data_IF_294586344970
#
_entry.id   IF_294586344970
#
_cell.length_a   1.000
_cell.length_b   1.000
_cell.length_c   1.000
_cell.angle_alpha   90.00
_cell.angle_beta   90.00
_cell.angle_gamma   90.00
#
_symmetry.space_group_name_H-M   'P 1'
#
loop_
_entity.id
_entity.type
_entity.pdbx_description
1 polymer ?
#
# COMPACT_ATOMS: atom_id res chain seq x y z
N UNK A 1 6.38 -48.95 34.79
CA UNK A 1 5.41 -48.76 35.78
C UNK A 1 4.92 -47.28 35.07
N UNK A 2 4.11 -46.77 34.47
CA UNK A 2 3.94 -45.42 33.75
C UNK A 2 2.79 -44.83 34.92
N UNK A 3 3.24 -44.35 35.58
CA UNK A 3 2.58 -43.20 36.45
C UNK A 3 1.52 -42.57 35.52
N UNK A 4 0.02 -43.53 35.76
CA UNK A 4 -1.11 -41.89 35.35
C UNK A 4 -0.84 -40.65 35.93
N UNK A 5 -1.15 -39.91 35.68
CA UNK A 5 -0.99 -38.75 36.34
C UNK A 5 -2.76 -38.60 36.12
N UNK A 6 -3.65 -38.69 37.58
CA UNK A 6 -4.93 -38.46 37.42
C UNK A 6 -5.20 -37.05 37.34
N UNK A 7 -5.52 -36.91 36.12
CA UNK A 7 -6.26 -35.30 35.55
C UNK A 7 -7.66 -35.31 36.38
N UNK A 8 -7.66 -34.48 37.95
CA UNK A 8 -8.70 -34.54 38.47
C UNK A 8 -9.52 -33.28 37.59
N UNK A 9 -10.85 -34.47 37.14
CA UNK A 9 -12.20 -33.32 36.52
C UNK A 9 -12.62 -32.38 37.83
N UNK A 10 -12.27 -31.48 37.80
CA UNK A 10 -12.72 -30.37 38.96
C UNK A 10 -14.18 -30.14 38.34
N UNK A 11 -15.01 -30.11 39.40
CA UNK A 11 -16.61 -29.89 39.25
C UNK A 11 -16.72 -28.71 39.36
N UNK A 12 -15.89 -27.86 39.56
CA UNK A 12 -16.15 -26.17 40.46
C UNK A 12 -15.02 -25.85 40.38
N UNK A 13 -14.91 -24.49 39.88
CA UNK A 13 -13.78 -23.54 40.37
C UNK A 13 -13.25 -22.86 41.75
N UNK A 14 -14.51 -23.56 42.57
CA UNK A 14 -14.86 -22.71 43.79
C UNK A 14 -13.48 -22.82 44.93
N UNK A 15 -13.18 -24.09 44.59
CA UNK A 15 -12.34 -24.07 45.51
C UNK A 15 -10.83 -23.33 45.19
N UNK A 16 -10.73 -23.21 43.64
CA UNK A 16 -9.52 -22.65 43.22
C UNK A 16 -9.81 -21.10 43.14
N UNK A 17 -10.71 -20.63 43.26
CA UNK A 17 -10.80 -19.32 43.64
C UNK A 17 -10.95 -18.99 45.06
N UNK A 18 -11.03 -19.95 46.37
CA UNK A 18 -10.58 -20.18 47.72
C UNK A 18 -9.39 -19.44 47.71
N UNK A 19 -8.25 -20.75 46.93
CA UNK A 19 -7.20 -20.26 47.22
C UNK A 19 -6.70 -18.39 46.62
N UNK A 20 -7.42 -18.25 45.59
CA UNK A 20 -7.24 -16.35 45.48
C UNK A 20 -7.05 -15.79 46.47
N UNK A 21 -7.90 -15.62 47.36
CA UNK A 21 -7.91 -15.06 49.04
C UNK A 21 -7.15 -15.37 50.07
N UNK A 22 -6.20 -16.38 50.17
CA UNK A 22 -5.29 -16.70 50.79
C UNK A 22 -3.82 -15.99 50.79
N UNK A 23 -3.09 -15.73 51.68
CA UNK A 23 -2.24 -14.49 52.35
C UNK A 23 -0.67 -15.06 51.15
N UNK A 24 -0.56 -16.25 51.09
CA UNK A 24 0.27 -17.32 50.35
C UNK A 24 0.81 -17.10 48.69
N UNK A 25 1.10 -15.55 48.25
CA UNK A 25 1.32 -15.94 47.28
C UNK A 25 1.62 -17.23 46.40
N UNK A 26 2.65 -17.91 46.68
CA UNK A 26 2.86 -19.67 45.71
C UNK A 26 1.08 -19.54 45.84
N UNK A 27 0.14 -19.68 46.52
CA UNK A 27 -0.89 -20.10 46.54
C UNK A 27 -1.90 -19.48 45.72
N UNK A 28 -1.65 -17.85 45.46
CA UNK A 28 -2.45 -17.17 44.57
C UNK A 28 -1.44 -17.63 42.83
N UNK A 29 -0.25 -17.96 42.99
CA UNK A 29 0.48 -18.36 41.50
C UNK A 29 -0.05 -19.67 41.11
N UNK A 30 -0.33 -20.72 42.07
CA UNK A 30 -1.00 -22.29 41.86
C UNK A 30 -2.72 -22.03 41.47
N UNK A 31 -2.82 -20.95 41.68
CA UNK A 31 -4.44 -20.63 41.81
C UNK A 31 -4.49 -19.93 40.39
N UNK A 32 -3.76 -18.73 39.83
CA UNK A 32 -4.06 -18.19 38.54
C UNK A 32 -3.70 -19.17 37.31
N UNK A 33 -2.84 -20.09 37.62
CA UNK A 33 -2.19 -21.38 36.75
C UNK A 33 -3.17 -22.69 36.55
N UNK A 34 -4.25 -22.45 37.40
CA UNK A 34 -5.14 -23.35 37.40
C UNK A 34 -6.63 -22.65 36.64
N UNK A 35 -6.68 -21.73 36.95
CA UNK A 35 -7.54 -20.90 36.41
C UNK A 35 -7.75 -20.87 34.99
N UNK A 36 -6.28 -20.61 34.66
CA UNK A 36 -6.06 -19.89 32.99
C UNK A 36 -6.20 -21.25 32.31
N UNK A 37 -5.82 -22.48 33.10
CA UNK A 37 -6.46 -23.61 32.35
C UNK A 37 -7.95 -24.37 31.93
N UNK A 38 -8.66 -23.40 33.15
CA UNK A 38 -10.04 -24.38 33.14
C UNK A 38 -11.17 -22.85 32.71
N UNK A 39 -10.66 -22.13 32.71
CA UNK A 39 -11.61 -20.37 32.35
C UNK A 39 -12.55 -21.02 31.32
N UNK A 40 -12.32 -21.84 30.48
CA UNK A 40 -13.21 -22.13 28.74
C UNK A 40 -14.20 -23.21 29.92
N UNK A 41 -14.55 -23.92 30.88
CA UNK A 41 -15.28 -24.73 31.09
C UNK A 41 -15.91 -23.56 32.80
N UNK A 42 -15.37 -22.72 33.66
CA UNK A 42 -15.57 -22.34 34.46
C UNK A 42 -15.82 -20.81 34.62
N UNK A 43 -15.71 -20.05 33.21
CA UNK A 43 -15.93 -18.09 33.24
C UNK A 43 -17.23 -17.98 33.89
N UNK A 44 -18.37 -18.48 34.18
CA UNK A 44 -19.58 -17.97 34.79
C UNK A 44 -19.18 -17.78 36.44
N UNK A 45 -18.19 -18.72 36.83
CA UNK A 45 -18.14 -18.98 38.01
C UNK A 45 -16.83 -18.12 38.07
N UNK A 46 -15.64 -17.98 37.74
CA UNK A 46 -14.70 -16.95 37.59
C UNK A 46 -15.04 -15.52 37.33
N UNK A 47 -16.21 -15.10 36.90
CA UNK A 47 -16.54 -13.79 36.57
C UNK A 47 -16.97 -13.06 37.82
N UNK A 48 -17.30 -13.93 38.60
CA UNK A 48 -18.04 -13.13 39.98
C UNK A 48 -16.60 -12.87 41.05
N UNK A 49 -15.28 -13.15 40.82
CA UNK A 49 -14.33 -12.99 40.98
C UNK A 49 -13.57 -12.13 40.61
N UNK A 50 -13.61 -11.39 39.17
CA UNK A 50 -13.23 -10.63 38.19
C UNK A 50 -12.49 -9.54 39.39
N UNK A 51 -12.97 -8.66 40.22
CA UNK A 51 -12.43 -7.54 40.86
C UNK A 51 -11.36 -8.34 41.98
N UNK A 52 -11.32 -9.38 42.48
CA UNK A 52 -10.44 -10.08 43.04
C UNK A 52 -8.77 -9.62 42.11
N UNK A 53 -9.17 -10.77 40.84
CA UNK A 53 -8.26 -10.76 40.12
C UNK A 53 -7.46 -9.43 39.08
N UNK A 54 -8.64 -8.48 38.99
CA UNK A 54 -8.22 -7.68 38.64
C UNK A 54 -7.36 -6.63 39.83
N UNK A 55 -7.87 -6.80 40.95
CA UNK A 55 -6.55 -5.88 42.30
C UNK A 55 -5.51 -6.87 42.16
N UNK A 56 -5.36 -8.19 41.51
CA UNK A 56 -3.90 -8.65 41.64
C UNK A 56 -3.15 -7.75 40.32
N UNK A 57 -3.82 -7.56 39.75
CA UNK A 57 -3.21 -7.36 38.17
C UNK A 57 -2.77 -6.02 38.38
N UNK A 58 -3.54 -5.11 38.99
CA UNK A 58 -3.00 -3.65 39.36
C UNK A 58 -2.09 -3.76 40.47
N UNK A 59 -1.75 -5.18 41.35
CA UNK A 59 -0.49 -4.56 42.14
C UNK A 59 0.70 -4.91 41.41
N UNK A 60 1.50 -3.81 41.62
CA UNK A 60 3.25 -3.58 41.32
C UNK A 60 3.71 -4.76 41.57
N UNK A 61 4.00 -4.37 43.08
CA UNK A 61 4.38 -5.60 43.73
C UNK A 61 4.35 -6.90 43.54
N UNK A 62 3.24 -7.40 42.60
CA UNK A 62 2.61 -8.68 42.56
C UNK A 62 3.60 -9.02 41.30
N UNK A 63 4.73 -10.22 41.33
CA UNK A 63 5.65 -10.87 40.55
C UNK A 63 4.60 -11.26 39.24
N UNK A 64 3.48 -11.98 39.71
CA UNK A 64 2.39 -12.30 38.57
C UNK A 64 1.48 -11.70 37.64
N UNK A 65 0.99 -10.82 38.19
CA UNK A 65 0.29 -9.75 37.56
C UNK A 65 0.07 -9.83 36.04
N UNK A 66 0.93 -10.43 35.36
CA UNK A 66 0.98 -10.84 34.11
C UNK A 66 0.00 -12.06 33.39
N UNK A 67 -0.17 -12.94 34.62
CA UNK A 67 -0.83 -13.80 34.33
C UNK A 67 -2.03 -13.72 35.19
N UNK A 68 -2.86 -13.08 35.82
CA UNK A 68 -3.67 -12.23 36.44
C UNK A 68 -4.80 -11.34 35.14
N UNK A 69 -3.83 -10.63 34.33
CA UNK A 69 -4.08 -10.07 33.31
C UNK A 69 -4.90 -11.20 32.36
N UNK A 70 -3.79 -11.62 31.83
CA UNK A 70 -4.34 -12.88 30.96
C UNK A 70 -5.60 -13.75 31.52
N UNK A 71 -5.67 -14.07 32.43
CA UNK A 71 -6.85 -14.69 33.00
C UNK A 71 -8.12 -14.35 32.91
N UNK A 72 -8.00 -13.12 33.41
CA UNK A 72 -9.20 -11.98 33.11
C UNK A 72 -9.54 -11.66 31.71
N UNK A 73 -8.31 -11.31 31.07
CA UNK A 73 -8.66 -11.34 29.24
C UNK A 73 -9.50 -12.66 28.84
N UNK A 74 -8.87 -13.84 29.10
CA UNK A 74 -9.64 -14.75 28.80
C UNK A 74 -11.28 -15.01 29.06
N UNK A 75 -11.63 -15.00 30.94
CA UNK A 75 -12.72 -14.72 31.22
C UNK A 75 -13.64 -13.10 30.47
N UNK A 76 -13.31 -12.16 29.73
CA UNK A 76 -13.52 -10.87 29.08
C UNK A 76 -14.12 -11.67 27.93
N UNK A 77 -13.04 -12.71 27.13
CA UNK A 77 -13.50 -13.24 25.88
C UNK A 77 -14.58 -13.95 26.15
N UNK A 78 -15.12 -14.54 26.67
CA UNK A 78 -16.42 -15.34 27.15
C UNK A 78 -17.55 -14.82 27.44
N UNK A 79 -17.02 -13.35 28.26
CA UNK A 79 -18.40 -12.72 28.34
C UNK A 79 -18.64 -12.17 27.14
N UNK A 80 -17.64 -11.84 26.19
CA UNK A 80 -17.92 -11.41 25.09
C UNK A 80 -18.09 -10.18 24.82
N UNK A 81 -17.23 -9.40 25.97
CA UNK A 81 -16.32 -8.10 26.00
C UNK A 81 -15.30 -8.29 25.37
N UNK A 82 -14.77 -8.08 24.20
CA UNK A 82 -13.70 -7.99 23.27
C UNK A 82 -12.24 -6.91 23.57
N UNK A 83 -13.17 -5.75 23.73
CA UNK A 83 -12.26 -4.42 24.25
C UNK A 83 -11.45 -4.99 25.64
N UNK A 84 -12.40 -5.14 26.46
CA UNK A 84 -11.50 -4.96 28.10
C UNK A 84 -10.42 -6.16 27.58
N UNK A 85 -11.23 -7.38 27.01
CA UNK A 85 -10.89 -8.62 26.65
C UNK A 85 -8.92 -8.35 25.86
N UNK A 86 -9.16 -7.71 25.09
CA UNK A 86 -7.91 -6.95 24.61
C UNK A 86 -6.60 -6.28 25.28
N UNK A 87 -7.96 -5.20 26.47
CA UNK A 87 -6.62 -4.42 27.07
C UNK A 87 -6.19 -5.30 28.06
N UNK A 88 -6.79 -5.90 28.52
CA UNK A 88 -6.00 -7.35 29.17
C UNK A 88 -4.92 -8.04 28.84
N UNK A 89 -5.20 -8.17 27.68
CA UNK A 89 -4.17 -9.37 26.81
C UNK A 89 -3.09 -8.66 26.21
N UNK A 90 -2.85 -7.10 26.05
CA UNK A 90 -1.96 -6.35 26.02
C UNK A 90 -1.06 -6.20 27.81
N UNK A 91 -1.97 -6.06 28.47
CA UNK A 91 -1.30 -6.01 30.02
C UNK A 91 -0.47 -7.06 30.48
N UNK A 92 -0.83 -8.29 30.10
CA UNK A 92 0.01 -9.73 29.95
C UNK A 92 0.86 -10.05 29.22
N UNK A 93 1.21 -8.86 28.16
CA UNK A 93 2.25 -8.86 27.84
C UNK A 93 3.08 -9.87 27.23
N UNK A 94 4.05 -10.83 27.61
CA UNK A 94 4.78 -11.62 27.13
C UNK A 94 4.25 -13.26 27.26
N UNK A 95 2.92 -13.52 28.04
CA UNK A 95 2.04 -14.40 28.05
C UNK A 95 1.19 -14.34 27.15
N UNK A 96 0.77 -13.48 26.60
CA UNK A 96 -0.38 -13.66 25.60
C UNK A 96 0.64 -14.13 24.51
N UNK A 97 0.59 -15.31 23.85
CA UNK A 97 1.40 -15.35 22.92
C UNK A 97 0.26 -15.59 21.66
N UNK A 98 1.10 -14.96 20.80
CA UNK A 98 0.72 -14.43 19.73
C UNK A 98 0.36 -15.52 18.67
N UNK A 99 1.13 -16.89 18.73
CA UNK A 99 1.74 -18.06 17.85
C UNK A 99 0.59 -19.15 18.35
N UNK A 100 -0.27 -18.80 19.11
CA UNK A 100 -1.33 -19.56 19.98
C UNK A 100 -2.32 -19.81 18.80
N UNK A 101 -2.61 -20.90 18.25
CA UNK A 101 -4.04 -21.94 17.41
C UNK A 101 -4.69 -21.87 18.16
N UNK A 102 -5.46 -20.86 19.26
CA UNK A 102 -6.54 -21.12 19.88
C UNK A 102 -7.73 -19.78 19.18
N UNK A 103 -9.06 -20.26 19.30
CA UNK A 103 -10.19 -18.92 18.74
C UNK A 103 -9.90 -17.95 19.67
N UNK A 104 -9.77 -17.80 20.87
CA UNK A 104 -8.91 -16.64 21.69
C UNK A 104 -8.49 -15.93 21.65
N UNK A 105 -6.97 -16.62 21.07
CA UNK A 105 -6.07 -15.90 20.43
C UNK A 105 -6.51 -14.76 18.88
N UNK A 106 -6.78 -16.05 18.44
CA UNK A 106 -7.32 -15.57 16.72
C UNK A 106 -8.48 -14.35 16.79
N UNK A 107 -9.46 -14.84 17.45
CA UNK A 107 -9.97 -13.03 18.04
C UNK A 107 -9.84 -12.21 18.66
N UNK A 108 -8.75 -12.25 19.45
CA UNK A 108 -8.46 -11.08 20.13
C UNK A 108 -6.84 -10.27 18.95
N UNK A 109 -6.58 -11.19 18.48
CA UNK A 109 -5.46 -10.44 17.12
C UNK A 109 -6.46 -9.76 16.30
N UNK A 110 -7.52 -10.34 15.62
CA UNK A 110 -8.25 -9.66 14.56
C UNK A 110 -8.88 -8.72 15.17
N UNK A 111 -9.08 -8.89 16.22
CA UNK A 111 -9.70 -7.15 17.23
C UNK A 111 -8.43 -6.21 17.55
N UNK A 112 -7.41 -6.46 17.61
CA UNK A 112 -6.21 -5.64 17.47
C UNK A 112 -5.51 -5.16 16.03
N UNK A 113 -6.00 -5.95 15.62
CA UNK A 113 -5.65 -5.28 13.90
C UNK A 113 -6.25 -4.70 13.68
N UNK A 114 -8.10 -4.35 14.06
CA UNK A 114 -8.82 -4.15 13.40
C UNK A 114 -8.75 -2.17 14.62
N UNK A 115 -8.72 -2.43 15.42
CA UNK A 115 -8.26 -1.32 16.26
C UNK A 115 -7.30 -0.72 15.92
N UNK A 116 -5.87 -1.03 16.06
CA UNK A 116 -4.45 -0.26 15.17
C UNK A 116 -5.02 0.33 13.71
N UNK A 117 -5.61 -0.56 13.08
CA UNK A 117 -6.18 -0.23 11.64
C UNK A 117 -7.07 0.99 11.68
N UNK A 118 -8.00 1.32 12.27
CA UNK A 118 -8.96 2.01 12.66
C UNK A 118 -8.23 3.51 13.14
N UNK A 119 -7.30 3.45 13.84
CA UNK A 119 -6.47 4.54 14.69
C UNK A 119 -5.53 5.01 13.53
N UNK A 120 -4.39 3.96 13.08
CA UNK A 120 -3.98 4.70 11.66
C UNK A 120 -4.58 5.38 11.09
N UNK A 121 -6.48 4.76 10.39
CA UNK A 121 -6.76 5.59 9.63
C UNK A 121 -7.53 6.94 10.29
N UNK A 122 -7.50 7.00 11.48
CA UNK A 122 -7.80 8.63 12.18
C UNK A 122 -6.96 9.73 12.07
N UNK A 123 -5.37 8.80 12.81
CA UNK A 123 -4.59 9.60 12.85
C UNK A 123 -4.31 10.01 11.26
N UNK A 124 -4.70 9.44 10.49
CA UNK A 124 -4.02 10.10 8.90
C UNK A 124 -5.18 11.66 8.21
N UNK A 125 -6.73 11.09 9.27
CA UNK A 125 -7.30 12.66 8.71
C UNK A 125 -7.49 13.43 9.93
N UNK A 126 -6.83 13.41 11.08
CA UNK A 126 -6.66 14.37 11.73
C UNK A 126 -5.40 14.72 11.72
N UNK A 127 -5.28 16.29 10.94
CA UNK A 127 -3.61 16.15 10.94
C UNK A 127 -3.25 17.02 11.84
N UNK A 128 -3.92 16.90 12.82
CA UNK A 128 -3.41 18.09 14.60
C UNK A 128 -3.35 17.11 15.92
N UNK A 129 -3.83 15.88 16.00
CA UNK A 129 -3.96 14.55 17.19
C UNK A 129 -2.89 14.03 16.86
N UNK A 130 -1.81 13.66 16.93
CA UNK A 130 -0.75 12.88 17.77
C UNK A 130 -1.81 11.97 18.44
N UNK A 131 -2.89 11.35 18.76
CA UNK A 131 -2.95 10.36 19.66
C UNK A 131 -2.18 9.13 19.48
N UNK A 132 -1.20 8.97 20.39
CA UNK A 132 -0.41 7.85 20.04
C UNK A 132 -1.12 6.74 20.52
N UNK A 133 -0.36 5.58 19.52
CA UNK A 133 -1.04 4.34 19.17
C UNK A 133 -0.98 3.78 20.94
N UNK A 134 -1.13 2.87 21.81
CA UNK A 134 -0.51 2.16 22.29
C UNK A 134 0.47 1.18 22.32
N UNK A 135 1.94 1.66 22.50
CA UNK A 135 3.03 0.85 22.21
C UNK A 135 2.76 -0.78 22.14
N UNK A 136 2.00 -1.49 23.21
CA UNK A 136 1.52 -2.62 23.21
C UNK A 136 0.93 -3.37 22.33
N UNK A 137 0.06 -2.18 21.49
CA UNK A 137 -0.70 -3.04 20.25
C UNK A 137 0.12 -3.03 19.08
N UNK A 138 0.85 -1.63 19.33
CA UNK A 138 1.62 -1.94 17.99
C UNK A 138 2.77 -3.07 17.73
N UNK A 139 3.27 -3.19 19.50
CA UNK A 139 4.25 -4.23 19.59
C UNK A 139 3.52 -5.36 19.05
N UNK A 140 2.34 -6.23 19.09
CA UNK A 140 1.72 -7.27 19.04
C UNK A 140 1.16 -7.31 17.67
N UNK A 141 0.84 -6.27 16.68
CA UNK A 141 0.90 -5.99 15.09
C UNK A 141 2.09 -6.36 14.31
N UNK A 142 3.07 -5.79 14.63
CA UNK A 142 4.51 -5.99 14.98
C UNK A 142 4.81 -7.67 14.84
N UNK A 143 4.48 -7.87 15.75
CA UNK A 143 5.06 -9.36 15.83
C UNK A 143 4.23 -10.46 15.14
N UNK A 144 2.63 -10.18 14.94
CA UNK A 144 1.78 -10.90 13.73
C UNK A 144 2.53 -10.62 12.63
N UNK A 145 2.62 -9.42 12.36
CA UNK A 145 3.16 -9.38 10.51
C UNK A 145 4.98 -9.90 10.27
N UNK A 146 5.54 -9.91 11.14
CA UNK A 146 7.10 -10.50 11.62
C UNK A 146 6.84 -11.97 11.61
N UNK A 147 5.45 -12.86 11.95
CA UNK A 147 5.50 -14.22 12.45
C UNK A 147 4.58 -14.42 10.64
N UNK A 148 3.79 -13.78 9.91
CA UNK A 148 3.34 -13.92 8.56
C UNK A 148 4.68 -14.12 7.98
N UNK A 149 5.30 -13.54 7.77
CA UNK A 149 6.59 -13.46 7.01
C UNK A 149 7.54 -14.29 7.57
N UNK A 150 7.39 -14.87 8.31
CA UNK A 150 8.40 -16.13 8.75
C UNK A 150 7.55 -17.38 8.14
N UNK A 151 6.55 -17.15 8.37
CA UNK A 151 5.64 -18.73 8.04
C UNK A 151 4.93 -18.48 6.34
N UNK A 152 6.48 -17.52 5.77
CA UNK A 152 6.29 -17.26 4.09
C UNK A 152 4.49 -17.01 4.12
N UNK A 153 3.72 -16.76 4.72
CA UNK A 153 2.14 -16.36 4.21
C UNK A 153 2.14 -14.61 4.02
N UNK A 154 3.39 -14.53 2.52
CA UNK A 154 3.16 -13.00 2.20
C UNK A 154 2.33 -12.41 1.78
N UNK A 155 0.81 -13.06 1.65
CA UNK A 155 -0.27 -12.67 0.71
C UNK A 155 -0.87 -11.80 2.08
N UNK A 156 -1.10 -12.50 3.15
CA UNK A 156 -1.57 -12.05 4.73
C UNK A 156 -0.84 -11.40 4.81
N UNK A 157 0.67 -11.21 5.11
CA UNK A 157 1.16 -10.20 5.53
C UNK A 157 0.96 -9.02 4.44
N UNK A 158 1.46 -8.97 3.19
CA UNK A 158 1.11 -8.03 2.44
C UNK A 158 -0.48 -7.08 2.54
N UNK A 159 -1.59 -8.13 2.96
CA UNK A 159 -2.79 -7.66 3.27
C UNK A 159 -2.92 -6.85 4.45
N UNK A 160 -2.56 -7.25 5.22
CA UNK A 160 -2.20 -6.60 7.05
C UNK A 160 -1.26 -5.61 7.04
N UNK A 161 -0.56 -5.31 6.09
CA UNK A 161 0.33 -3.96 6.13
C UNK A 161 -0.19 -2.92 5.81
N UNK A 162 -1.04 -3.30 4.22
CA UNK A 162 -1.86 -2.24 3.68
C UNK A 162 -3.03 -1.92 4.97
N UNK A 163 -4.04 -2.45 5.62
CA UNK A 163 -4.74 -2.34 6.23
C UNK A 163 -4.17 -1.18 7.77
N UNK A 164 -3.53 -1.74 8.48
CA UNK A 164 -2.15 -1.53 8.81
C UNK A 164 -1.70 0.14 8.73
N UNK A 165 -1.84 0.56 6.92
CA UNK A 165 -1.00 1.36 6.92
C UNK A 165 0.88 1.42 7.18
N UNK A 166 1.17 0.42 6.83
CA UNK A 166 2.46 0.25 7.64
C UNK A 166 3.85 -0.40 5.95
N UNK A 167 3.21 0.51 4.94
CA UNK A 167 4.23 0.46 3.96
C UNK A 167 5.79 -0.20 4.29
N UNK A 168 6.41 -0.01 5.17
CA UNK A 168 7.60 -0.49 5.25
C UNK A 168 7.36 -2.26 5.76
N UNK A 169 6.76 -2.51 6.29
CA UNK A 169 6.33 -4.07 6.48
C UNK A 169 6.16 -4.16 4.68
N UNK A 170 5.35 -3.51 4.16
CA UNK A 170 4.42 -4.04 2.91
C UNK A 170 6.12 -4.45 1.85
N UNK A 171 6.77 -3.26 2.22
CA UNK A 171 8.31 -3.50 1.46
C UNK A 171 8.84 -4.52 1.80
N UNK A 172 8.83 -4.84 2.99
CA UNK A 172 9.73 -6.17 3.34
C UNK A 172 9.22 -7.48 2.89
N UNK A 173 7.89 -7.47 3.01
CA UNK A 173 7.28 -8.34 2.80
C UNK A 173 7.17 -9.15 0.78
N UNK A 174 7.45 -7.99 0.19
CA UNK A 174 7.57 -7.83 -1.02
C UNK A 174 8.86 -8.38 -1.33
N UNK A 175 9.69 -7.84 -0.39
CA UNK A 175 11.25 -8.36 -0.65
C UNK A 175 11.84 -9.49 -0.32
N UNK A 176 11.46 -9.96 -0.09
CA UNK A 176 11.37 -11.73 0.91
C UNK A 176 10.57 -12.58 0.13
N UNK A 177 9.45 -12.24 -0.77
CA UNK A 177 9.11 -12.99 -1.52
C UNK A 177 9.70 -13.91 -2.74
N UNK A 178 9.68 -15.11 -2.96
CA UNK A 178 10.23 -15.96 -4.44
C UNK A 178 9.89 -15.12 -5.66
N UNK A 179 8.18 -14.42 -5.70
CA UNK A 179 7.93 -14.01 -6.47
C UNK A 179 7.34 -12.86 -6.75
N UNK A 180 8.29 -12.04 -6.78
CA UNK A 180 7.89 -10.77 -6.74
C UNK A 180 7.11 -9.44 -7.28
N UNK A 181 7.31 -10.21 -8.81
CA UNK A 181 6.33 -10.07 -10.06
C UNK A 181 4.71 -10.02 -9.61
N UNK A 182 4.73 -11.54 -8.79
CA UNK A 182 3.30 -11.56 -8.53
C UNK A 182 2.87 -10.72 -7.14
N UNK A 183 3.63 -10.98 -6.10
CA UNK A 183 3.61 -9.67 -4.86
C UNK A 183 3.30 -8.86 -5.15
N UNK A 184 3.93 -7.81 -6.55
CA UNK A 184 3.36 -6.72 -6.79
C UNK A 184 2.00 -6.68 -7.55
N UNK A 185 1.59 -7.19 -8.31
CA UNK A 185 0.24 -7.34 -9.17
C UNK A 185 -0.89 -7.69 -7.98
N UNK A 186 -0.53 -8.73 -7.00
CA UNK A 186 -1.25 -8.79 -6.18
C UNK A 186 -1.56 -7.23 -4.92
N UNK A 187 -0.12 -6.59 -4.86
CA UNK A 187 -0.66 -5.98 -3.94
C UNK A 187 -1.37 -4.29 -4.79
N UNK A 188 -0.78 -4.23 -5.99
CA UNK A 188 -1.66 -3.18 -7.25
C UNK A 188 -3.44 -3.40 -7.11
N UNK A 189 -3.92 -4.91 -7.19
CA UNK A 189 -5.21 -5.37 -7.21
C UNK A 189 -5.66 -5.22 -5.55
N UNK A 190 -5.14 -5.48 -4.31
CA UNK A 190 -5.33 -4.99 -3.38
C UNK A 190 -5.81 -3.38 -3.01
N UNK A 191 -4.72 -2.69 -3.54
CA UNK A 191 -4.74 -1.17 -3.70
C UNK A 191 -6.58 -0.76 -4.17
N UNK A 192 -6.72 -1.38 -5.29
CA UNK A 192 -7.52 -0.95 -6.15
C UNK A 192 -9.00 -1.57 -5.37
N UNK A 193 -8.99 -2.63 -4.78
CA UNK A 193 -10.17 -3.13 -4.06
C UNK A 193 -10.43 -3.20 -3.00
N UNK A 194 -9.50 -2.43 -1.90
CA UNK A 194 -9.80 -2.32 -0.41
C UNK A 194 -9.14 -1.29 0.06
N UNK A 195 -8.41 -0.56 -1.00
CA UNK A 195 -8.12 0.74 -0.56
C UNK A 195 -8.98 1.97 -0.29
N UNK A 196 -10.04 2.71 -0.11
CA UNK A 196 -11.21 3.45 -0.14
C UNK A 196 -10.18 5.09 -0.04
N UNK A 197 -9.31 4.73 0.61
CA UNK A 197 -9.03 6.48 0.49
C UNK A 197 -8.09 6.80 -0.85
N UNK A 198 -8.27 8.07 -1.49
CA UNK A 198 -7.22 8.34 -2.70
C UNK A 198 -5.52 8.35 -2.42
N UNK A 199 -5.87 9.47 -1.68
CA UNK A 199 -4.35 9.93 -1.20
C UNK A 199 -3.44 8.62 -0.44
N UNK A 200 -3.96 7.83 0.31
CA UNK A 200 -3.38 6.34 0.92
C UNK A 200 -2.32 5.35 -0.02
N UNK A 201 -4.12 5.47 -1.22
CA UNK A 201 -4.25 4.52 -2.22
C UNK A 201 -2.45 5.14 -3.48
N UNK A 202 -2.76 6.59 -3.75
CA UNK A 202 -1.43 7.01 -4.43
C UNK A 202 -0.26 6.79 -3.58
N UNK A 203 -0.02 6.77 -2.30
CA UNK A 203 0.92 6.29 -1.45
C UNK A 203 1.49 4.76 -1.50
N UNK A 204 0.39 4.23 -1.41
CA UNK A 204 0.79 2.37 -1.59
C UNK A 204 1.51 2.44 -3.50
N UNK A 205 0.68 3.23 -4.46
CA UNK A 205 1.16 2.73 -5.31
C UNK A 205 2.24 3.45 -5.88
N UNK A 206 2.97 4.46 -4.91
CA UNK A 206 4.02 4.95 -5.43
C UNK A 206 5.53 4.26 -4.71
N UNK A 207 4.80 3.79 -3.81
CA UNK A 207 5.70 2.49 -2.46
C UNK A 207 6.25 1.32 -3.80
N UNK A 208 4.70 0.76 -4.57
CA UNK A 208 4.82 -0.21 -5.71
C UNK A 208 6.16 0.08 -6.64
N UNK A 209 5.61 1.28 -7.16
CA UNK A 209 6.77 2.20 -8.12
C UNK A 209 8.43 2.14 -7.81
N UNK A 210 8.45 2.50 -6.32
CA UNK A 210 9.76 2.54 -6.34
C UNK A 210 10.34 0.95 -6.12
N UNK A 211 9.29 -0.05 -5.84
CA UNK A 211 9.94 -1.47 -5.97
C UNK A 211 10.56 -1.94 -7.25
N UNK A 212 9.72 -1.39 -8.11
CA UNK A 212 9.58 -2.13 -10.00
C UNK A 212 10.88 -1.24 -10.43
N UNK A 213 11.45 0.33 -10.03
CA UNK A 213 12.80 0.92 -10.57
C UNK A 213 13.65 0.09 -9.48
N UNK A 214 13.46 -0.69 -8.56
CA UNK A 214 14.71 -1.25 -7.83
C UNK A 214 14.95 -2.37 -8.76
N UNK A 215 13.80 -3.44 -9.43
CA UNK A 215 15.03 -4.36 -9.77
C UNK A 215 15.60 -4.73 -10.93
N UNK A 216 16.20 -5.59 -11.12
CA UNK A 216 17.33 -5.83 -12.61
C UNK A 216 16.20 -5.30 -13.67
N UNK A 217 15.13 -6.10 -13.74
CA UNK A 217 14.35 -5.73 -15.01
C UNK A 217 13.11 -5.14 -14.42
N UNK A 218 13.00 -4.30 -14.58
CA UNK A 218 11.51 -3.27 -14.30
C UNK A 218 10.36 -3.83 -15.34
N UNK A 219 9.21 -4.32 -14.84
CA UNK A 219 8.50 -4.26 -15.77
C UNK A 219 7.67 -3.18 -16.08
N UNK A 220 7.78 -2.27 -17.06
CA UNK A 220 7.49 -1.00 -17.20
C UNK A 220 6.04 -0.85 -17.62
N UNK A 221 5.40 -1.83 -18.38
CA UNK A 221 4.17 -2.06 -18.44
C UNK A 221 3.51 -1.71 -17.08
N UNK A 222 3.39 -2.51 -15.86
CA UNK A 222 2.80 -2.35 -14.87
C UNK A 222 3.15 -1.12 -13.86
N UNK A 223 4.42 -0.41 -14.27
CA UNK A 223 4.51 1.08 -13.75
C UNK A 223 4.36 1.94 -14.17
N UNK A 224 3.85 1.78 -15.74
CA UNK A 224 3.28 3.05 -16.49
C UNK A 224 1.76 2.82 -16.04
N UNK A 225 1.57 1.90 -16.27
CA UNK A 225 -0.62 1.72 -15.43
C UNK A 225 -0.50 2.17 -14.14
N UNK A 226 0.73 2.05 -13.51
CA UNK A 226 0.43 2.64 -11.62
C UNK A 226 0.37 4.38 -11.81
N UNK A 227 0.97 4.75 -12.58
CA UNK A 227 1.77 6.44 -12.87
C UNK A 227 0.38 6.92 -13.55
N UNK A 228 -0.16 6.24 -14.06
CA UNK A 228 -1.44 6.48 -15.10
C UNK A 228 -2.39 6.63 -14.13
N UNK A 229 -2.27 6.05 -12.94
CA UNK A 229 -3.34 5.83 -11.79
C UNK A 229 -3.14 6.84 -10.53
N UNK A 230 -2.12 7.21 -10.57
CA UNK A 230 -1.04 8.09 -9.97
C UNK A 230 -1.18 9.74 -10.93
N UNK A 231 -1.76 9.69 -12.03
CA UNK A 231 -1.35 10.85 -12.60
C UNK A 231 -0.32 11.92 -12.89
N UNK A 232 1.03 10.75 -12.84
CA UNK A 232 2.04 11.27 -13.20
C UNK A 232 2.53 11.18 -14.48
N UNK A 233 1.78 12.31 -15.41
CA UNK A 233 2.59 11.84 -17.09
C UNK A 233 4.13 11.94 -17.09
N UNK A 234 4.64 13.15 -16.50
CA UNK A 234 6.32 13.40 -16.25
C UNK A 234 6.93 12.03 -16.27
N UNK A 235 6.70 11.06 -15.02
CA UNK A 235 7.26 10.30 -15.37
C UNK A 235 7.54 8.90 -16.12
N UNK A 236 6.31 9.15 -16.70
CA UNK A 236 5.56 8.23 -17.94
C UNK A 236 6.52 8.28 -19.15
N UNK A 237 6.50 9.92 -19.32
CA UNK A 237 7.25 10.40 -20.60
C UNK A 237 8.66 10.04 -20.18
N UNK A 238 9.37 10.38 -19.38
CA UNK A 238 10.68 9.56 -18.97
C UNK A 238 11.02 8.28 -19.52
N UNK A 239 10.21 7.59 -19.07
CA UNK A 239 10.72 6.43 -19.12
C UNK A 239 10.36 5.91 -20.46
N UNK A 240 9.28 6.48 -21.34
CA UNK A 240 9.22 6.30 -22.81
C UNK A 240 10.24 6.74 -23.45
N UNK A 241 10.41 7.84 -23.18
CA UNK A 241 11.81 8.41 -23.68
C UNK A 241 13.25 7.46 -23.60
N UNK A 242 13.88 7.10 -22.07
CA UNK A 242 14.72 6.19 -21.89
C UNK A 242 14.41 4.90 -22.78
N UNK A 243 13.17 4.26 -23.04
CA UNK A 243 13.56 3.02 -23.94
C UNK A 243 13.45 3.48 -25.48
N UNK A 244 12.87 4.60 -26.15
CA UNK A 244 12.95 4.84 -27.17
C UNK A 244 14.76 5.13 -27.49
N UNK A 245 15.46 5.67 -26.88
CA UNK A 245 16.77 5.90 -26.80
C UNK A 245 17.58 4.29 -26.30
N UNK A 246 16.97 3.11 -26.24
CA UNK A 246 17.54 2.14 -26.05
C UNK A 246 17.51 1.79 -26.97
N UNK A 247 17.46 0.46 -26.97
CA UNK A 247 17.42 -1.00 -28.26
C UNK A 247 16.47 -1.03 -28.95
N UNK A 248 16.65 -1.82 -29.81
CA UNK A 248 15.04 -2.05 -30.40
C UNK A 248 14.08 -2.36 -29.86
N UNK A 249 14.46 -3.54 -29.34
CA UNK A 249 13.91 -4.16 -27.93
C UNK A 249 13.17 -3.31 -27.03
N UNK A 250 13.89 -2.19 -26.86
CA UNK A 250 13.11 -1.42 -26.13
C UNK A 250 12.57 -0.89 -26.45
N UNK A 251 12.57 -0.43 -27.81
CA UNK A 251 11.76 0.96 -28.64
C UNK A 251 10.14 0.05 -28.62
N UNK A 252 10.38 -1.38 -28.76
CA UNK A 252 9.11 -2.11 -28.94
C UNK A 252 8.14 -2.22 -27.84
N UNK A 253 9.08 -2.04 -26.18
CA UNK A 253 8.62 -2.55 -25.46
C UNK A 253 7.51 -0.96 -25.15
N UNK A 254 8.08 0.20 -25.22
CA UNK A 254 7.77 1.95 -25.50
C UNK A 254 6.55 1.72 -26.24
N UNK A 255 6.48 1.06 -27.79
CA UNK A 255 5.24 0.96 -28.00
C UNK A 255 3.89 -0.06 -27.66
N UNK A 256 4.49 -0.66 -26.94
CA UNK A 256 3.34 -1.79 -26.22
C UNK A 256 2.78 -0.93 -25.43
N UNK A 257 3.52 -0.41 -24.50
CA UNK A 257 3.19 0.49 -23.64
C UNK A 257 2.26 1.93 -24.03
N UNK A 258 3.07 2.20 -24.95
CA UNK A 258 1.39 3.34 -25.71
C UNK A 258 0.27 2.94 -26.46
N UNK A 259 0.29 1.71 -26.69
CA UNK A 259 -1.10 1.19 -26.83
C UNK A 259 -2.23 0.81 -25.93
N UNK A 260 -1.22 0.01 -24.81
CA UNK A 260 -1.87 0.21 -23.21
C UNK A 260 -2.76 1.58 -22.56
N UNK A 261 -1.62 2.15 -23.01
CA UNK A 261 -1.96 3.41 -22.34
C UNK A 261 -3.62 4.04 -22.98
N UNK A 262 -3.28 3.97 -24.54
CA UNK A 262 -4.18 4.25 -25.31
C UNK A 262 -5.97 3.54 -25.30
N UNK A 263 -5.81 2.47 -24.71
CA UNK A 263 -6.83 1.49 -24.48
C UNK A 263 -7.43 1.89 -23.08
N UNK A 264 -6.37 2.39 -22.30
CA UNK A 264 -7.39 2.99 -21.02
C UNK A 264 -8.49 4.78 -20.93
N UNK A 265 -8.12 4.81 -22.29
CA UNK A 265 -8.90 5.92 -22.57
C UNK A 265 -8.75 7.17 -22.15
N UNK A 266 -7.62 7.67 -21.41
CA UNK A 266 -7.55 8.94 -20.78
C UNK A 266 -6.76 9.66 -21.16
N UNK A 267 -7.87 10.83 -22.22
CA UNK A 267 -6.99 11.79 -23.36
C UNK A 267 -6.33 12.91 -23.35
N UNK A 268 -6.65 13.05 -21.78
CA UNK A 268 -6.05 14.52 -20.50
C UNK A 268 -4.61 14.24 -20.65
N UNK A 269 -4.40 12.63 -20.15
CA UNK A 269 -3.39 12.50 -19.42
C UNK A 269 -2.26 11.99 -20.86
N UNK A 270 -3.41 11.35 -22.02
CA UNK A 270 -1.93 10.92 -23.02
C UNK A 270 -1.33 12.66 -23.72
N UNK A 271 -2.29 13.30 -23.93
CA UNK A 271 -2.05 14.62 -24.02
C UNK A 271 -0.91 15.02 -23.53
N UNK A 272 -0.91 15.34 -22.17
CA UNK A 272 0.32 15.54 -21.17
C UNK A 272 1.99 14.90 -21.44
N UNK A 273 1.73 13.47 -21.43
CA UNK A 273 2.36 12.67 -21.74
C UNK A 273 3.43 13.50 -23.21
N UNK A 274 2.42 13.74 -24.49
CA UNK A 274 2.47 13.84 -25.38
C UNK A 274 3.50 15.32 -25.45
N UNK A 275 2.95 15.72 -25.11
CA UNK A 275 3.36 17.55 -24.98
C UNK A 275 4.75 17.60 -24.00
N UNK A 276 4.96 16.37 -22.96
CA UNK A 276 6.13 16.37 -22.40
C UNK A 276 7.18 16.25 -23.11
N UNK A 277 7.03 14.61 -23.73
CA UNK A 277 7.91 13.89 -25.05
C UNK A 277 8.31 15.32 -26.51
N UNK A 278 7.70 15.97 -26.33
CA UNK A 278 7.94 17.72 -27.43
C UNK A 278 9.13 18.51 -26.49
N UNK A 279 8.85 18.44 -25.50
CA UNK A 279 9.68 19.46 -24.84
C UNK A 279 10.95 18.65 -24.45
N UNK A 280 10.90 17.65 -24.27
CA UNK A 280 12.62 16.62 -24.36
C UNK A 280 13.44 16.74 -25.49
N UNK A 281 12.67 16.96 -26.87
CA UNK A 281 13.44 16.92 -28.02
C UNK A 281 14.36 17.95 -27.73
N UNK A 282 15.81 18.28 -27.57
CA UNK A 282 16.99 18.97 -27.99
C UNK A 282 16.98 19.88 -29.41
N UNK A 283 15.63 20.67 -29.55
CA UNK A 283 15.91 21.55 -30.67
C UNK A 283 14.36 22.90 -31.06
N UNK A 284 13.33 22.95 -29.74
CA UNK A 284 12.99 23.97 -29.42
C UNK A 284 12.62 24.64 -28.07
N UNK A 285 14.20 25.44 -27.35
CA UNK A 285 14.05 26.59 -26.70
C UNK A 285 12.94 27.82 -26.96
N UNK A 286 12.37 28.11 -26.86
CA UNK A 286 12.00 29.24 -26.31
C UNK A 286 10.99 30.12 -27.79
N UNK A 287 9.76 29.96 -28.07
CA UNK A 287 9.12 31.74 -28.07
C UNK A 287 9.36 31.64 -27.06
N UNK A 288 8.97 33.14 -26.92
CA UNK A 288 8.51 33.68 -25.20
C UNK A 288 7.04 34.16 -25.50
N UNK A 289 6.40 33.51 -24.53
CA UNK A 289 5.35 34.23 -24.64
C UNK A 289 5.26 35.56 -23.67
N UNK A 290 4.78 36.75 -24.28
CA UNK A 290 4.42 37.90 -24.21
C UNK A 290 3.25 38.02 -22.83
N UNK A 291 3.28 38.47 -21.95
CA UNK A 291 2.73 39.06 -20.45
C UNK A 291 2.39 39.96 -21.15
N UNK A 292 1.58 40.48 -21.50
CA UNK A 292 1.15 41.91 -21.67
C UNK A 292 -0.38 42.41 -20.84
N UNK A 293 -0.60 42.41 -19.99
CA UNK A 293 -1.54 43.37 -19.20
C UNK A 293 -3.22 43.78 -20.12
N UNK A 294 -4.30 43.26 -20.21
CA UNK A 294 -5.52 43.55 -20.12
C UNK A 294 -5.94 44.68 -19.60
N UNK A 295 -6.26 45.66 -20.45
CA UNK A 295 -6.90 47.39 -19.89
C UNK A 295 -7.48 47.75 -21.29
N UNK A 296 -8.76 47.61 -21.70
CA UNK A 296 -9.45 49.05 -21.87
C UNK A 296 -9.64 49.83 -23.13
N UNK A 297 -10.86 49.16 -23.83
CA UNK A 297 -11.37 50.35 -24.75
C UNK A 297 -10.74 51.17 -26.10
N UNK A 298 -11.48 51.05 -26.84
CA UNK A 298 -11.97 52.49 -28.01
C UNK A 298 -11.09 52.88 -29.11
N UNK A 299 -11.49 52.84 -29.87
CA UNK A 299 -11.44 53.45 -31.23
C UNK A 299 -10.08 54.06 -31.98
N UNK A 300 -9.98 53.96 -33.21
CA UNK A 300 -9.61 54.98 -34.74
C UNK A 300 -8.86 54.76 -35.30
N UNK A 301 -9.54 54.39 -36.35
CA UNK A 301 -8.49 53.89 -37.93
C UNK A 301 -8.30 56.01 -38.57
N UNK A 302 -7.57 56.13 -39.24
CA UNK A 302 -6.77 55.40 -40.51
C UNK A 302 -5.41 55.91 -40.41
N UNK A 303 -5.12 55.24 -41.95
CA UNK A 303 -4.34 55.71 -43.20
C UNK A 303 -3.14 55.76 -43.03
N UNK A 304 -2.23 55.19 -44.24
CA UNK A 304 -1.04 55.82 -44.73
C UNK A 304 -0.09 54.73 -44.89
N UNK A 305 -0.14 54.82 -46.54
CA UNK A 305 0.81 54.35 -48.09
C UNK A 305 1.62 52.96 -47.75
N UNK A 306 1.71 52.99 -49.44
CA UNK A 306 2.58 51.81 -49.87
C UNK A 306 4.49 52.02 -49.76
N UNK A 307 4.65 50.91 -49.69
CA UNK A 307 6.28 50.67 -50.66
C UNK A 307 6.35 49.01 -50.86
N UNK A 308 6.36 48.80 -52.10
CA UNK A 308 7.17 47.58 -52.56
C UNK A 308 8.97 47.71 -52.73
N UNK A 309 9.22 46.43 -52.25
CA UNK A 309 10.91 46.25 -52.65
C UNK A 309 11.60 44.88 -52.45
N UNK A 310 11.16 44.10 -53.66
CA UNK A 310 12.01 43.00 -53.99
C UNK A 310 13.58 42.79 -53.78
N UNK A 311 14.29 41.84 -53.25
CA UNK A 311 15.17 41.20 -54.07
C UNK A 311 15.84 39.94 -53.48
N UNK A 312 15.93 39.14 -53.67
CA UNK A 312 16.64 37.50 -53.53
C UNK A 312 18.06 37.47 -53.07
N UNK A 313 18.02 37.02 -51.87
CA UNK A 313 19.53 36.35 -51.42
C UNK A 313 19.63 34.70 -50.60
N UNK A 314 19.72 33.70 -51.31
CA UNK A 314 20.12 32.18 -51.15
C UNK A 314 20.40 32.08 -50.51
N UNK A 315 20.54 31.21 -49.26
CA UNK A 315 21.45 30.23 -48.91
C UNK A 315 22.02 30.27 -47.82
N UNK A 316 21.77 29.90 -46.43
CA UNK A 316 23.00 28.58 -45.84
C UNK A 316 22.31 27.72 -44.99
N UNK A 317 22.29 26.53 -45.56
CA UNK A 317 21.55 25.60 -45.02
C UNK A 317 22.95 24.67 -44.16
N UNK A 318 22.88 24.83 -42.89
CA UNK A 318 23.24 24.23 -41.80
C UNK A 318 22.59 23.46 -41.48
N UNK A 319 23.07 21.98 -42.16
CA UNK A 319 22.58 20.95 -42.00
C UNK A 319 23.64 20.67 -41.10
N UNK A 320 23.51 20.16 -39.94
CA UNK A 320 24.33 19.86 -38.88
C UNK A 320 24.01 18.28 -39.45
N UNK A 321 24.88 17.33 -39.58
CA UNK A 321 25.06 15.88 -39.74
C UNK A 321 23.87 15.11 -38.74
N UNK A 322 22.74 15.08 -38.49
CA UNK A 322 21.98 14.71 -37.53
C UNK A 322 23.04 13.10 -36.95
N UNK A 323 23.11 12.96 -36.33
CA UNK A 323 23.39 11.46 -35.87
C UNK A 323 22.67 10.33 -35.72
N UNK A 324 23.03 9.56 -36.92
CA UNK A 324 22.50 8.38 -37.28
C UNK A 324 21.41 7.61 -36.27
N UNK A 325 21.85 7.73 -35.47
CA UNK A 325 21.11 7.39 -33.82
C UNK A 325 20.04 7.89 -33.58
N UNK A 326 20.12 9.85 -33.52
CA UNK A 326 19.37 10.80 -33.18
C UNK A 326 17.70 10.59 -34.67
N UNK A 327 18.45 10.44 -35.79
CA UNK A 327 17.53 10.20 -36.60
C UNK A 327 16.86 9.19 -36.49
N UNK A 328 17.31 7.90 -35.90
CA UNK A 328 16.64 6.97 -35.70
C UNK A 328 15.73 7.03 -34.52
N UNK A 329 16.05 7.77 -33.34
CA UNK A 329 15.28 8.46 -32.06
C UNK A 329 14.05 9.08 -32.70
N UNK A 330 14.41 9.82 -33.71
CA UNK A 330 13.61 10.74 -33.97
C UNK A 330 11.98 10.22 -34.50
N UNK A 331 12.56 9.31 -35.48
CA UNK A 331 11.31 8.53 -36.45
C UNK A 331 10.82 7.83 -35.47
N UNK A 332 11.34 7.08 -34.16
CA UNK A 332 10.61 5.98 -33.26
C UNK A 332 9.39 6.67 -32.28
N UNK A 333 10.38 8.26 -31.88
CA UNK A 333 9.34 8.98 -31.71
C UNK A 333 8.31 9.54 -32.45
N UNK A 334 8.61 9.98 -33.27
CA UNK A 334 7.42 10.13 -34.34
C UNK A 334 6.06 8.86 -34.82
N UNK A 335 6.80 7.94 -34.42
CA UNK A 335 5.41 6.62 -34.84
C UNK A 335 4.66 6.61 -32.93
N UNK A 336 5.98 6.65 -31.88
CA UNK A 336 5.32 6.31 -31.04
C UNK A 336 4.05 7.52 -30.33
N UNK A 337 4.65 9.12 -30.48
CA UNK A 337 3.18 9.77 -30.44
C UNK A 337 2.12 9.70 -31.91
N UNK A 338 1.95 8.93 -33.08
CA UNK A 338 1.01 8.58 -33.36
C UNK A 338 0.07 7.46 -33.11
N UNK A 339 1.01 6.60 -32.37
CA UNK A 339 0.19 5.66 -31.12
C UNK A 339 -0.80 6.59 -30.54
N UNK A 340 0.43 7.53 -29.56
CA UNK A 340 -0.70 8.01 -28.38
C UNK A 340 -1.72 8.92 -28.68
N UNK A 341 -1.58 9.75 -30.15
CA UNK A 341 -2.88 9.96 -30.40
C UNK A 341 -4.03 9.49 -30.91
N UNK A 342 -3.92 8.09 -30.49
CA UNK A 342 -5.02 6.83 -30.80
C UNK A 342 -4.90 7.33 -32.54
N UNK A 343 -4.71 7.83 -33.52
CA UNK A 343 -4.72 7.75 -34.62
C UNK A 343 -4.44 6.41 -35.19
N UNK A 344 -3.43 5.78 -35.20
CA UNK A 344 -2.90 4.71 -35.17
C UNK A 344 -3.79 3.16 -35.22
N UNK A 345 -4.20 2.98 -33.85
CA UNK A 345 -5.04 2.43 -33.04
C UNK A 345 -6.42 2.54 -34.08
N UNK A 346 -6.86 3.55 -34.21
CA UNK A 346 -8.30 3.94 -35.29
C UNK A 346 -8.08 3.12 -36.70
N UNK A 347 -6.64 3.54 -37.26
CA UNK A 347 -6.16 2.84 -38.52
C UNK A 347 -6.34 1.03 -38.96
N UNK A 348 -4.90 0.81 -37.83
CA UNK A 348 -5.38 -0.61 -37.61
C UNK A 348 -6.91 -1.13 -38.00
N UNK A 349 -7.85 -0.40 -36.51
CA UNK A 349 -9.46 -1.48 -36.30
C UNK A 349 -9.46 -1.19 -37.39
N UNK A 350 -9.77 -0.16 -38.44
CA UNK A 350 -10.59 0.41 -39.56
C UNK A 350 -10.45 -0.68 -40.72
N UNK A 351 -8.56 -0.60 -40.69
CA UNK A 351 -7.98 -2.34 -41.51
C UNK A 351 -8.89 -3.31 -41.24
N UNK A 352 -8.96 -3.70 -40.31
CA UNK A 352 -9.11 -4.86 -39.67
C UNK A 352 -10.54 -5.12 -40.37
N UNK A 353 -11.33 -4.12 -39.79
CA UNK A 353 -12.90 -4.59 -40.32
C UNK A 353 -13.14 -4.33 -42.01
N UNK A 354 -12.39 -3.63 -42.70
CA UNK A 354 -12.09 -3.79 -44.00
C UNK A 354 -11.81 -5.07 -44.64
N UNK A 355 -10.74 -5.58 -43.82
CA UNK A 355 -9.95 -6.73 -44.43
C UNK A 355 -10.68 -8.12 -43.83
N UNK A 356 -11.76 -8.41 -42.91
CA UNK A 356 -12.16 -9.50 -42.23
C UNK A 356 -13.83 -9.13 -42.54
N UNK A 357 -14.08 -7.80 -43.78
CA UNK A 357 -15.80 -8.07 -44.11
C UNK A 357 -16.04 -9.28 -44.30
N UNK A 358 -16.52 -9.96 -44.01
CA UNK A 358 -16.80 -11.54 -44.50
C UNK A 358 -18.73 -11.33 -44.85
N UNK A 359 -18.49 -11.15 -46.25
CA UNK A 359 -20.07 -11.07 -46.80
C UNK A 359 -20.54 -12.42 -46.92
#
# INVERSE_FOLDING_TARGET
MAAAVATATVSSAGGILAMLHEPAEELKLHALASLNSVVHLFYPEISTSIPAIESMYEDDEFDQRQLAGLVVSKVFYYLGELNDALSYALGAGPLFDVSEDSDYAQALLAKALDEYASFKTRASKAMEEEENVDPRLETIVERMLERCILDGKYQQAMGMAVECRRLDKLEEAIARCANIHGALSYCINLSHQYVSHREYRSEVLRCLVKIYQTLPHPDYLSICQCLMVLGEPETVANILDTLLSGSQDDALIAYQIAFDLVENENQAFLLNVGNRLDSQTPGQSALPVDQTVNAGTTSTEPAGDVQMGDDATTSNRNAHPVDPNEAAHADRLAKLKAILSGEKSIQLTLQFLYSHNRQ
#
